data_IF_483623511045
#
_entry.id   IF_483623511045
#
_cell.length_a   1.000
_cell.length_b   1.000
_cell.length_c   1.000
_cell.angle_alpha   90.00
_cell.angle_beta   90.00
_cell.angle_gamma   90.00
#
_symmetry.space_group_name_H-M   'P 1'
#
loop_
_entity.id
_entity.type
_entity.pdbx_description
1 polymer ?
#
# COMPACT_ATOMS: atom_id res chain seq x y z
N UNK A 1 -8.68 6.67 -3.54
CA UNK A 1 -7.28 7.13 -4.65
C UNK A 1 -6.57 8.32 -4.01
N UNK A 2 -5.27 8.59 -4.19
CA UNK A 2 -4.18 9.89 -3.39
C UNK A 2 -3.88 9.55 -4.46
N UNK A 3 -4.36 10.37 -5.50
CA UNK A 3 -3.56 10.97 -6.30
C UNK A 3 -2.58 11.87 -6.11
N UNK A 4 -2.67 12.87 -5.05
CA UNK A 4 -1.99 14.26 -4.66
C UNK A 4 -1.90 14.25 -3.36
N UNK A 5 -1.81 13.00 -2.67
CA UNK A 5 -1.28 13.39 -0.81
C UNK A 5 -2.52 13.51 -0.59
N UNK A 6 -3.57 13.51 -0.91
CA UNK A 6 -4.86 13.47 -0.21
C UNK A 6 -5.94 12.28 -0.70
N UNK A 7 -6.37 11.52 0.27
CA UNK A 7 -7.82 10.69 -0.08
C UNK A 7 -8.81 10.73 -0.67
N UNK A 8 -9.10 10.30 -1.68
CA UNK A 8 -10.64 10.79 -2.43
C UNK A 8 -10.82 9.58 -2.58
N UNK A 9 -12.63 9.60 -1.67
CA UNK A 9 -13.92 8.36 -1.86
C UNK A 9 -14.76 8.56 -3.02
N UNK A 10 -15.41 8.22 -3.35
CA UNK A 10 -16.70 8.66 -4.46
C UNK A 10 -17.63 8.94 -3.56
N UNK A 11 -18.81 9.72 -3.61
CA UNK A 11 -19.75 10.37 -2.60
C UNK A 11 -20.26 8.82 -2.57
N UNK A 12 -20.73 7.74 -3.63
CA UNK A 12 -21.75 7.17 -3.69
C UNK A 12 -21.09 5.49 -3.45
N UNK A 13 -19.65 5.37 -3.07
CA UNK A 13 -19.69 4.24 -3.14
C UNK A 13 -19.55 3.75 -1.32
N UNK A 14 -19.84 4.43 -0.74
CA UNK A 14 -19.96 3.44 0.94
C UNK A 14 -18.95 3.47 1.46
N UNK A 15 -17.70 3.55 0.85
CA UNK A 15 -16.30 3.26 1.45
C UNK A 15 -15.32 3.90 2.28
N UNK A 16 -15.49 5.29 2.38
CA UNK A 16 -15.87 6.35 3.42
C UNK A 16 -16.17 6.02 5.02
N UNK A 17 -15.09 6.53 5.79
CA UNK A 17 -15.48 6.24 7.31
C UNK A 17 -14.81 7.43 8.28
N UNK A 18 -15.32 7.78 9.02
CA UNK A 18 -14.59 8.89 9.94
C UNK A 18 -13.57 8.12 10.97
N UNK A 19 -13.44 6.95 11.01
CA UNK A 19 -12.41 6.23 11.72
C UNK A 19 -12.12 4.79 11.07
N UNK A 20 -11.07 4.52 10.08
CA UNK A 20 -10.90 3.41 9.68
C UNK A 20 -9.98 2.57 10.50
N UNK A 21 -9.36 3.22 11.54
CA UNK A 21 -8.93 2.06 12.54
C UNK A 21 -9.99 1.48 13.50
N UNK A 22 -10.86 1.53 13.56
CA UNK A 22 -12.43 1.02 13.87
C UNK A 22 -13.41 0.19 12.69
N UNK A 23 -12.65 0.36 11.23
CA UNK A 23 -13.36 -0.48 10.26
C UNK A 23 -12.94 -2.12 10.54
N UNK A 24 -13.73 -2.45 9.31
CA UNK A 24 -13.29 -3.82 8.57
C UNK A 24 -11.58 -4.28 8.21
N UNK A 25 -11.84 -5.10 8.66
CA UNK A 25 -10.14 -5.45 8.05
C UNK A 25 -9.64 -5.22 6.98
N UNK A 26 -10.73 -5.25 5.81
CA UNK A 26 -10.42 -4.73 4.36
C UNK A 26 -10.63 -3.47 4.24
N UNK A 27 -11.47 -2.61 4.86
CA UNK A 27 -11.22 -0.88 4.78
C UNK A 27 -9.54 -0.29 5.41
N UNK A 28 -9.52 -1.07 6.51
CA UNK A 28 -8.15 -0.82 7.11
C UNK A 28 -7.17 -1.21 5.99
N UNK A 29 -6.98 -2.23 5.48
CA UNK A 29 -6.19 -2.28 4.46
C UNK A 29 -5.91 -1.67 3.10
N UNK A 30 -7.50 -1.38 2.59
CA UNK A 30 -7.67 0.01 1.91
C UNK A 30 -6.82 1.20 2.31
N UNK A 31 -7.18 1.39 3.50
CA UNK A 31 -6.84 2.78 4.05
C UNK A 31 -5.33 3.00 3.98
N UNK A 32 -4.55 1.63 4.07
CA UNK A 32 -3.16 1.38 4.17
C UNK A 32 -2.16 1.86 2.54
N UNK A 33 -3.02 0.38 1.85
CA UNK A 33 -2.98 1.10 0.16
C UNK A 33 -3.12 2.93 0.00
N UNK A 34 -4.29 3.35 0.25
CA UNK A 34 -4.27 4.63 -0.11
C UNK A 34 -3.13 5.54 0.49
N UNK A 35 -2.97 5.40 2.21
CA UNK A 35 -1.83 5.59 2.56
C UNK A 35 -0.26 5.98 1.76
N UNK A 36 -0.01 4.43 1.48
CA UNK A 36 1.28 4.88 0.66
C UNK A 36 1.76 5.33 0.06
N UNK A 37 0.09 5.54 -0.95
CA UNK A 37 0.19 6.52 -2.20
C UNK A 37 0.27 7.80 -1.78
N UNK A 38 -0.35 8.27 -0.06
CA UNK A 38 -0.08 9.84 0.53
C UNK A 38 1.83 9.93 0.90
N UNK A 39 2.26 8.82 1.14
CA UNK A 39 3.74 8.90 1.39
C UNK A 39 4.33 9.05 0.39
N UNK A 40 4.22 8.51 -0.60
CA UNK A 40 4.79 8.60 -2.20
C UNK A 40 4.85 10.10 -2.65
N UNK A 41 3.82 10.78 -2.76
CA UNK A 41 3.59 11.66 -2.65
C UNK A 41 3.98 12.91 -2.09
N UNK A 42 4.29 12.76 -0.53
CA UNK A 42 5.05 13.47 -0.01
C UNK A 42 6.66 13.42 0.24
N UNK A 43 7.30 11.90 -0.67
CA UNK A 43 8.73 12.06 -0.58
C UNK A 43 8.77 12.81 -1.98
N UNK A 44 7.93 12.46 -3.17
CA UNK A 44 8.40 12.24 -4.30
C UNK A 44 8.14 13.88 -5.46
N UNK A 45 6.74 14.52 -4.35
CA UNK A 45 6.32 15.20 -5.00
C UNK A 45 4.75 14.80 -5.30
N UNK A 46 4.02 16.47 -5.04
CA UNK A 46 2.46 16.59 -5.31
C UNK A 46 1.92 15.37 -6.39
N UNK A 47 2.52 15.57 -7.36
CA UNK A 47 2.36 15.36 -9.18
C UNK A 47 3.42 13.86 -9.19
N UNK A 48 3.45 12.91 -8.35
CA UNK A 48 4.25 11.66 -8.64
C UNK A 48 3.57 10.56 -9.22
N UNK A 49 2.39 10.51 -8.38
CA UNK A 49 1.39 9.32 -8.84
C UNK A 49 0.64 9.66 -10.21
N UNK A 50 0.07 10.89 -10.78
CA UNK A 50 -0.29 11.30 -11.95
C UNK A 50 0.90 11.31 -13.44
N UNK A 51 1.98 11.25 -12.64
CA UNK A 51 3.10 11.35 -13.68
C UNK A 51 3.53 9.44 -13.83
N UNK A 52 3.65 8.71 -12.86
CA UNK A 52 4.62 7.70 -12.84
C UNK A 52 3.65 6.66 -12.89
N UNK A 53 1.65 7.14 -13.03
CA UNK A 53 0.96 5.76 -13.32
C UNK A 53 0.75 5.78 -14.30
N UNK A 54 1.15 4.91 -15.50
CA UNK A 54 1.17 4.57 -16.85
C UNK A 54 0.19 3.45 -16.79
N UNK A 55 -0.62 3.50 -18.05
CA UNK A 55 -1.45 2.83 -18.37
C UNK A 55 -1.45 1.18 -18.40
N UNK A 56 -0.13 0.84 -17.98
CA UNK A 56 0.14 -0.77 -18.19
C UNK A 56 0.85 -0.59 -16.83
N UNK A 57 0.43 0.07 -15.63
CA UNK A 57 0.89 -0.28 -14.41
C UNK A 57 0.04 -1.84 -14.23
N UNK A 58 0.74 -2.24 -13.30
CA UNK A 58 -0.12 -3.90 -12.80
C UNK A 58 -0.27 -3.70 -11.44
N UNK A 59 -1.26 -4.19 -10.44
CA UNK A 59 -1.55 -4.32 -9.51
C UNK A 59 -0.31 -5.66 -8.84
N UNK A 60 -0.32 -6.80 -9.71
CA UNK A 60 -0.02 -8.00 -9.62
C UNK A 60 1.35 -7.78 -9.20
N UNK A 61 2.20 -8.51 -7.88
CA UNK A 61 3.58 -8.65 -7.75
C UNK A 61 3.80 -9.68 -7.63
N UNK A 62 5.47 -10.63 -8.04
CA UNK A 62 6.30 -11.24 -7.31
C UNK A 62 7.35 -10.44 -6.41
N UNK A 63 7.39 -11.28 -5.30
CA UNK A 63 8.40 -10.87 -4.73
C UNK A 63 9.98 -11.16 -5.54
N UNK A 64 10.72 -10.08 -5.62
CA UNK A 64 12.51 -11.33 -6.10
C UNK A 64 12.99 -10.63 -4.71
N UNK A 65 13.94 -11.53 -5.02
CA UNK A 65 15.21 -11.36 -4.01
C UNK A 65 16.22 -10.21 -4.30
N UNK A 66 16.20 -9.51 -2.61
CA UNK A 66 17.00 -8.37 -3.00
C UNK A 66 16.53 -7.00 -2.86
N UNK A 67 15.17 -7.16 -4.03
CA UNK A 67 14.20 -6.23 -4.57
C UNK A 67 14.15 -5.43 -3.30
N UNK A 68 14.47 -3.92 -3.18
CA UNK A 68 14.17 -2.98 -1.93
C UNK A 68 12.34 -2.50 -2.61
N UNK A 69 11.63 -2.14 -1.76
CA UNK A 69 10.02 -1.36 -1.93
C UNK A 69 10.20 -0.43 -3.38
N UNK A 70 11.69 0.49 -3.97
CA UNK A 70 11.27 0.83 -4.55
C UNK A 70 11.52 0.74 -5.98
N UNK A 71 11.94 -0.75 -6.29
CA UNK A 71 12.01 -0.98 -7.48
C UNK A 71 10.62 -1.84 -7.95
N UNK A 72 9.88 -1.81 -6.85
CA UNK A 72 8.13 -1.97 -7.28
C UNK A 72 7.37 -1.18 -8.30
N UNK A 73 6.66 -1.02 -8.76
CA UNK A 73 5.43 -0.20 -9.82
C UNK A 73 4.88 0.65 -8.30
N UNK A 74 4.36 1.80 -8.58
CA UNK A 74 4.00 2.47 -7.02
C UNK A 74 2.56 1.81 -6.67
N UNK A 75 1.41 1.20 -7.35
CA UNK A 75 0.57 0.67 -7.40
C UNK A 75 0.64 -1.22 -6.29
N UNK A 76 2.04 -1.71 -6.90
CA UNK A 76 2.83 -3.16 -6.15
C UNK A 76 3.24 -2.39 -5.14
N UNK A 77 4.11 -1.35 -4.50
CA UNK A 77 4.40 -0.83 -3.63
C UNK A 77 3.38 -0.82 -2.41
N UNK A 78 2.41 0.14 -2.46
CA UNK A 78 1.10 0.16 -2.01
C UNK A 78 0.49 -1.21 -1.63
N UNK A 79 0.31 -2.45 -2.30
CA UNK A 79 -0.11 -3.43 -2.19
C UNK A 79 1.04 -4.56 -1.15
N UNK A 80 2.28 -4.35 -1.37
CA UNK A 80 3.25 -4.63 -0.35
C UNK A 80 3.35 -4.15 0.31
N UNK A 81 3.00 -2.67 1.03
CA UNK A 81 2.52 -2.49 2.00
C UNK A 81 1.46 -2.67 3.10
N UNK A 82 0.06 -2.97 2.15
CA UNK A 82 -1.12 -3.72 2.69
C UNK A 82 -1.06 -4.92 3.06
N UNK A 83 -0.06 -5.79 2.30
CA UNK A 83 0.02 -7.02 2.83
C UNK A 83 0.89 -7.66 3.92
N UNK A 84 1.80 -6.76 3.89
CA UNK A 84 2.57 -7.02 5.22
C UNK A 84 1.74 -5.78 6.19
N UNK A 85 1.08 -5.38 6.36
CA UNK A 85 -0.19 -4.92 7.64
C UNK A 85 -0.62 -5.51 8.20
N UNK A 86 -1.43 -6.31 6.98
CA UNK A 86 -2.51 -7.45 7.22
C UNK A 86 -1.95 -8.81 8.16
N UNK A 87 -0.82 -9.16 7.32
CA UNK A 87 -0.24 -10.59 7.63
C UNK A 87 0.88 -10.59 9.03
N UNK A 88 0.83 -9.05 9.55
CA UNK A 88 1.41 -8.35 10.97
C UNK A 88 0.48 -8.73 12.07
N UNK A 89 -1.02 -8.15 11.47
CA UNK A 89 -2.15 -8.48 12.38
C UNK A 89 -2.62 -10.00 12.60
N UNK A 90 -2.24 -10.92 11.79
CA UNK A 90 -2.87 -12.43 11.88
C UNK A 90 -3.58 -13.03 10.65
N UNK A 91 -3.96 -11.95 9.61
CA UNK A 91 -4.92 -11.91 8.89
C UNK A 91 -4.48 -12.67 7.28
N UNK A 92 -4.53 -13.66 6.77
CA UNK A 92 -4.60 -14.34 6.22
C UNK A 92 -5.08 -13.69 4.70
N UNK A 93 -3.75 -13.30 3.70
CA UNK A 93 -4.23 -12.64 2.35
C UNK A 93 -4.03 -13.61 1.18
N UNK A 94 -5.30 -14.29 0.20
CA UNK A 94 -5.41 -15.07 -0.67
C UNK A 94 -3.84 -14.46 -1.43
N UNK A 95 -3.11 -15.47 -1.89
CA UNK A 95 -2.25 -15.20 -3.03
C UNK A 95 -0.55 -14.59 -2.62
N UNK A 96 -0.91 -13.90 -1.09
CA UNK A 96 0.07 -13.43 -1.14
C UNK A 96 1.22 -14.00 -0.13
N UNK A 97 2.51 -14.04 -0.58
CA UNK A 97 3.83 -14.91 0.01
C UNK A 97 3.54 -14.44 1.76
N UNK A 98 4.02 -15.92 2.33
CA UNK A 98 3.85 -15.28 3.80
C UNK A 98 4.75 -14.43 4.35
N UNK A 99 4.48 -13.56 5.24
CA UNK A 99 5.37 -12.92 5.95
C UNK A 99 6.72 -12.38 6.46
N UNK A 100 7.60 -13.76 6.30
CA UNK A 100 9.14 -13.48 6.71
C UNK A 100 9.44 -13.93 4.94
N UNK A 101 8.80 -13.48 3.89
CA UNK A 101 9.05 -13.20 2.60
C UNK A 101 9.43 -12.07 2.27
N UNK A 102 8.90 -11.02 2.77
CA UNK A 102 9.01 -9.35 3.11
C UNK A 102 9.96 -8.91 3.35
N UNK A 103 10.85 -9.98 4.18
CA UNK A 103 11.95 -9.42 4.98
C UNK A 103 12.67 -8.34 4.42
N UNK A 104 12.86 -7.36 4.90
CA UNK A 104 14.39 -6.48 3.97
C UNK A 104 13.78 -5.61 2.37
N UNK A 105 12.14 -5.39 2.39
CA UNK A 105 12.04 -5.00 1.75
C UNK A 105 11.32 -3.93 1.69
N UNK A 106 10.83 -3.70 3.02
CA UNK A 106 10.28 -2.22 3.32
C UNK A 106 11.57 -1.60 4.23
N UNK A 107 11.51 -0.18 4.08
CA UNK A 107 12.38 0.49 4.31
C UNK A 107 12.59 0.97 5.56
N UNK A 108 11.75 0.18 6.31
CA UNK A 108 10.96 0.70 8.19
C UNK A 108 11.03 -1.06 8.96
N UNK A 109 11.30 -1.86 8.26
CA UNK A 109 11.57 -3.18 8.71
C UNK A 109 11.88 -3.70 10.33
N UNK A 110 12.94 -2.67 10.64
CA UNK A 110 13.43 -2.76 12.05
C UNK A 110 13.11 -2.16 13.08
N UNK A 111 11.42 -1.33 12.55
CA UNK A 111 11.40 -0.07 13.50
C UNK A 111 10.49 -1.18 14.64
N UNK A 112 10.83 -2.03 15.71
CA UNK A 112 10.92 -1.96 16.57
C UNK A 112 9.93 -1.01 17.75
N UNK A 113 8.72 -0.60 17.85
CA UNK A 113 7.97 -0.41 18.50
C UNK A 113 6.66 -0.97 19.29
#
# INVERSE_FOLDING_TARGET
MAPCGHIHFHPDSGLYLEDFSCASVTLQGLFIHEMTHVWQAQRKGRWYLPLMRHPLCRYDYALKPGWTLERYGIEQQAEIVRHVFLLRRGHAVPGAPPLGSYSGILPFDGANT
#
